data_IF_816960022492
#
_entry.id   IF_816960022492
#
_cell.length_a   1.000
_cell.length_b   1.000
_cell.length_c   1.000
_cell.angle_alpha   90.00
_cell.angle_beta   90.00
_cell.angle_gamma   90.00
#
_symmetry.space_group_name_H-M   'P 1'
#
loop_
_entity.id
_entity.type
_entity.pdbx_description
1 polymer ?
#
# COMPACT_ATOMS: atom_id res chain seq x y z
N UNK A 1 21.22 12.57 -11.17
CA UNK A 1 19.70 11.78 -11.45
C UNK A 1 19.95 10.52 -10.81
N UNK A 2 19.06 10.21 -9.63
CA UNK A 2 18.80 8.87 -8.89
C UNK A 2 18.38 7.74 -9.70
N UNK A 3 18.89 6.78 -10.21
CA UNK A 3 18.59 5.65 -10.52
C UNK A 3 18.07 4.61 -9.40
N UNK A 4 16.74 4.44 -9.07
CA UNK A 4 15.96 3.54 -8.01
C UNK A 4 15.49 2.57 -8.93
N UNK A 5 15.87 1.17 -7.92
CA UNK A 5 14.94 0.15 -7.79
C UNK A 5 13.55 0.01 -7.42
N UNK A 6 12.61 0.58 -7.86
CA UNK A 6 11.22 0.81 -7.49
C UNK A 6 10.54 -0.28 -6.63
N UNK A 7 11.24 -1.66 -7.32
CA UNK A 7 10.13 -2.66 -6.13
C UNK A 7 11.08 -2.74 -5.25
N UNK A 8 12.13 -2.64 -5.08
CA UNK A 8 12.75 -2.51 -3.53
C UNK A 8 12.82 -1.37 -2.75
N UNK A 9 12.10 0.08 -3.48
CA UNK A 9 11.63 0.84 -2.68
C UNK A 9 10.59 1.44 -2.41
N UNK A 10 9.74 0.54 -3.49
CA UNK A 10 8.15 1.11 -3.09
C UNK A 10 7.54 0.22 -3.85
N UNK A 11 7.82 -0.75 -3.38
CA UNK A 11 7.10 -2.70 -3.53
C UNK A 11 6.68 -2.47 -4.91
N UNK A 12 6.67 -1.73 -6.28
CA UNK A 12 6.63 -2.06 -7.48
C UNK A 12 6.06 -1.00 -7.69
N UNK A 13 5.34 0.04 -7.61
CA UNK A 13 4.97 0.96 -8.14
C UNK A 13 4.63 2.08 -7.39
N UNK A 14 5.15 3.29 -8.09
CA UNK A 14 4.74 4.80 -7.17
C UNK A 14 4.00 5.88 -8.09
N UNK A 15 3.28 6.47 -7.90
CA UNK A 15 2.70 7.73 -7.88
C UNK A 15 3.37 9.20 -7.61
N UNK A 16 4.32 10.01 -8.62
CA UNK A 16 4.95 11.21 -8.61
C UNK A 16 3.92 11.90 -8.35
N UNK A 17 3.59 12.64 -7.47
CA UNK A 17 2.68 14.09 -7.60
C UNK A 17 3.51 15.29 -8.35
N UNK A 18 4.61 15.48 -8.45
CA UNK A 18 5.26 16.22 -8.33
C UNK A 18 5.34 16.27 -10.40
N UNK A 19 5.44 14.86 -11.04
CA UNK A 19 5.77 14.59 -12.51
C UNK A 19 3.92 14.40 -13.26
N UNK A 20 2.92 14.13 -12.24
CA UNK A 20 1.97 13.80 -12.27
C UNK A 20 2.00 12.13 -13.12
N UNK A 21 2.79 11.48 -12.70
CA UNK A 21 3.07 9.66 -13.82
C UNK A 21 2.68 8.82 -12.43
N UNK A 22 2.46 7.80 -12.65
CA UNK A 22 2.42 6.55 -12.18
C UNK A 22 2.95 5.21 -13.20
N UNK A 23 4.46 4.89 -12.35
CA UNK A 23 5.06 3.98 -12.74
C UNK A 23 4.70 2.99 -12.22
N UNK A 24 4.90 2.23 -13.11
CA UNK A 24 4.95 -0.04 -12.65
C UNK A 24 5.73 -0.92 -13.09
N UNK A 25 6.73 -1.42 -11.84
CA UNK A 25 7.29 -2.41 -12.33
C UNK A 25 6.92 -3.53 -13.20
N UNK A 26 7.71 -4.14 -14.39
CA UNK A 26 6.83 -5.30 -15.14
C UNK A 26 6.57 -6.39 -14.29
N UNK A 27 7.34 -6.34 -12.82
CA UNK A 27 7.47 -7.50 -12.07
C UNK A 27 6.88 -6.84 -10.93
N UNK A 28 5.87 -7.70 -10.12
CA UNK A 28 5.70 -6.86 -8.73
C UNK A 28 5.77 -8.13 -8.08
N UNK A 29 6.16 -8.34 -6.40
CA UNK A 29 6.03 -9.02 -5.51
C UNK A 29 5.31 -8.11 -4.35
N UNK A 30 5.29 -9.82 -3.21
CA UNK A 30 4.66 -9.43 -2.17
C UNK A 30 5.38 -8.40 -1.47
N UNK A 31 4.40 -7.71 -0.77
CA UNK A 31 4.67 -6.59 -0.11
C UNK A 31 4.61 -6.83 1.19
N UNK A 32 4.97 -6.61 2.64
CA UNK A 32 5.22 -6.85 3.78
C UNK A 32 4.86 -5.22 4.52
N UNK A 33 3.54 -5.57 5.39
CA UNK A 33 2.91 -4.28 6.04
C UNK A 33 2.60 -4.57 7.33
N UNK A 34 2.69 -3.26 8.03
CA UNK A 34 2.27 -3.50 9.39
C UNK A 34 0.87 -3.27 9.49
N UNK A 35 0.53 -4.18 9.90
CA UNK A 35 -1.23 -3.50 9.98
C UNK A 35 -1.82 -2.41 11.37
N UNK A 36 -2.90 -2.27 10.99
CA UNK A 36 -2.98 -1.18 11.58
C UNK A 36 -4.03 -1.50 13.44
N UNK A 37 -4.49 -2.59 13.48
CA UNK A 37 -4.73 -3.44 14.19
C UNK A 37 -3.63 -3.87 15.66
N UNK A 38 -3.68 -3.69 16.59
CA UNK A 38 -2.77 -4.57 18.10
C UNK A 38 -3.40 -5.58 17.69
N UNK A 39 -2.63 -6.31 18.14
CA UNK A 39 -2.69 -7.69 18.77
C UNK A 39 -1.85 -8.22 19.82
N UNK A 40 -1.90 -9.28 20.37
CA UNK A 40 -1.13 -10.26 21.36
C UNK A 40 0.33 -10.64 20.49
N UNK A 41 1.43 -10.04 20.76
CA UNK A 41 2.51 -11.01 19.31
C UNK A 41 3.57 -11.03 20.12
N UNK A 42 3.69 -11.98 20.26
CA UNK A 42 5.13 -13.05 21.49
C UNK A 42 5.31 -12.06 23.10
N UNK A 43 4.46 -12.47 23.60
CA UNK A 43 4.41 -12.09 24.73
C UNK A 43 4.07 -10.35 24.99
N UNK A 44 3.70 -9.67 24.09
CA UNK A 44 3.19 -8.11 24.60
C UNK A 44 2.35 -7.78 23.38
N UNK A 45 1.67 -6.09 23.59
CA UNK A 45 0.70 -6.04 22.81
C UNK A 45 1.42 -4.87 21.91
N UNK A 46 1.31 -5.41 20.81
CA UNK A 46 2.05 -4.92 19.26
C UNK A 46 1.21 -4.73 18.06
N UNK A 47 1.84 -4.15 16.68
CA UNK A 47 1.38 -4.41 15.24
C UNK A 47 1.93 -5.28 14.86
N UNK A 48 1.37 -6.29 14.10
CA UNK A 48 1.51 -7.57 13.31
C UNK A 48 2.15 -7.07 12.05
N UNK A 49 2.89 -7.55 11.57
CA UNK A 49 3.32 -7.93 10.32
C UNK A 49 2.63 -8.61 9.47
N UNK A 50 2.33 -8.75 8.49
CA UNK A 50 1.49 -9.60 7.04
C UNK A 50 2.27 -8.92 5.88
N UNK A 51 1.93 -10.25 5.05
CA UNK A 51 2.56 -10.36 3.86
C UNK A 51 1.19 -10.30 2.98
N UNK A 52 1.25 -9.09 1.88
CA UNK A 52 0.30 -8.78 1.06
C UNK A 52 0.86 -9.74 -0.53
N UNK A 53 -0.04 -10.07 -0.73
CA UNK A 53 -0.18 -10.42 -2.50
C UNK A 53 -0.16 -9.24 -3.24
N UNK A 54 0.32 -9.24 -4.04
CA UNK A 54 0.08 -7.83 -5.16
C UNK A 54 0.49 -8.44 -6.78
N UNK A 55 0.12 -8.25 -7.62
CA UNK A 55 0.36 -8.28 -9.05
C UNK A 55 0.22 -7.06 -10.05
N UNK A 56 1.22 -6.68 -10.86
CA UNK A 56 0.67 -5.13 -11.50
C UNK A 56 -0.87 -4.34 -11.74
N UNK A 57 -1.70 -5.24 -11.54
CA UNK A 57 -3.22 -4.48 -11.53
C UNK A 57 -3.52 -4.33 -10.46
N UNK A 58 -2.90 -4.81 -9.13
CA UNK A 58 -3.29 -4.31 -7.80
C UNK A 58 -2.62 -2.82 -7.70
N UNK A 59 -1.57 -3.19 -8.27
CA UNK A 59 -0.18 -2.20 -7.60
C UNK A 59 -0.74 -1.00 -8.55
N UNK A 60 -1.53 -1.17 -10.24
CA UNK A 60 -1.24 0.05 -10.44
C UNK A 60 -2.77 0.85 -10.07
N UNK A 61 -3.64 0.05 -9.59
CA UNK A 61 -4.87 0.40 -8.56
C UNK A 61 -4.99 1.15 -6.89
N UNK A 62 -3.42 0.92 -6.66
CA UNK A 62 -3.14 1.74 -5.68
C UNK A 62 -2.36 2.83 -5.81
N UNK A 63 -1.66 2.72 -6.79
CA UNK A 63 -1.02 4.19 -7.18
C UNK A 63 -1.94 5.15 -7.62
N UNK A 64 -3.29 5.05 -8.49
CA UNK A 64 -4.70 5.30 -8.08
C UNK A 64 -5.24 5.77 -7.34
N UNK A 65 -5.15 5.22 -6.45
CA UNK A 65 -6.22 5.39 -5.13
C UNK A 65 -5.12 6.68 -4.42
N UNK A 66 -3.86 6.58 -4.67
CA UNK A 66 -3.12 7.05 -4.30
C UNK A 66 -3.05 8.65 -4.74
N UNK A 67 -2.75 8.52 -5.99
CA UNK A 67 -3.43 10.22 -6.70
C UNK A 67 -4.84 10.60 -6.40
N UNK A 68 -5.62 9.89 -6.15
CA UNK A 68 -7.04 10.35 -5.65
C UNK A 68 -6.97 10.69 -4.45
N UNK A 69 -6.36 9.97 -3.23
CA UNK A 69 -6.57 10.56 -1.92
C UNK A 69 -5.60 12.22 -1.35
N UNK A 70 -6.46 12.99 -1.08
CA UNK A 70 -6.35 14.23 -0.70
C UNK A 70 -5.84 14.19 0.94
N UNK A 71 -6.27 13.68 1.87
CA UNK A 71 -6.15 13.46 3.38
C UNK A 71 -5.01 12.16 3.21
N UNK A 72 -3.62 13.15 3.42
CA UNK A 72 -2.73 12.46 3.50
C UNK A 72 -2.33 12.03 5.12
N UNK A 73 -3.21 12.12 6.36
CA UNK A 73 -3.35 11.79 7.47
C UNK A 73 -4.00 10.50 7.60
N UNK A 74 -4.68 10.32 6.70
CA UNK A 74 -5.27 8.73 6.73
C UNK A 74 -6.18 7.85 5.57
N UNK A 75 -5.11 7.61 5.08
CA UNK A 75 -5.21 7.25 3.86
C UNK A 75 -5.48 5.72 3.35
N UNK A 76 -6.58 5.30 4.45
CA UNK A 76 -7.63 3.95 4.00
C UNK A 76 -8.17 3.74 2.91
N UNK A 77 -8.63 5.16 1.96
CA UNK A 77 -9.55 5.09 1.05
C UNK A 77 -8.80 4.70 -0.04
N UNK A 78 -7.58 4.48 -0.20
CA UNK A 78 -6.27 3.65 -1.23
C UNK A 78 -6.35 2.47 -1.09
N UNK A 79 -6.86 1.61 0.30
CA UNK A 79 -6.46 0.55 0.14
C UNK A 79 -8.41 -0.16 -0.20
N UNK A 80 -9.58 0.75 0.01
CA UNK A 80 -10.56 0.30 0.04
C UNK A 80 -10.87 0.63 -1.68
N UNK A 81 -10.03 1.59 -2.45
CA UNK A 81 -10.05 1.34 -4.29
C UNK A 81 -9.30 0.30 -4.41
N UNK A 82 -7.85 -0.07 -3.92
CA UNK A 82 -7.43 -1.07 -4.49
C UNK A 82 -8.38 -2.37 -4.33
N UNK A 83 -9.22 -2.88 -2.69
CA UNK A 83 -9.58 -3.83 -2.78
C UNK A 83 -10.59 -3.91 -3.44
N UNK A 84 -11.44 -2.94 -3.93
CA UNK A 84 -12.07 -2.86 -5.14
C UNK A 84 -11.72 -3.83 -6.27
N UNK A 85 -10.54 -3.48 -6.52
CA UNK A 85 -10.11 -4.16 -8.07
C UNK A 85 -9.78 -5.39 -7.26
N UNK A 86 -9.09 -5.96 -6.18
CA UNK A 86 -8.49 -7.34 -5.77
C UNK A 86 -9.68 -7.51 -6.04
N UNK A 87 -10.60 -7.36 -5.60
CA UNK A 87 -12.62 -8.57 -6.24
C UNK A 87 -12.63 -8.82 -7.11
N UNK A 88 -12.48 -7.57 -8.02
CA UNK A 88 -12.77 -8.43 -9.24
C UNK A 88 -11.36 -9.53 -10.14
N UNK A 89 -10.67 -9.14 -9.76
CA UNK A 89 -8.91 -9.82 -9.98
C UNK A 89 -8.75 -11.38 -9.05
N UNK A 90 -9.82 -11.50 -8.53
CA UNK A 90 -9.48 -12.83 -7.28
C UNK A 90 -8.09 -12.35 -6.81
N UNK A 91 -7.53 -11.24 -5.86
CA UNK A 91 -6.50 -11.27 -4.83
C UNK A 91 -7.55 -11.47 -3.62
N UNK A 92 -6.76 -12.38 -3.13
CA UNK A 92 -6.72 -11.72 -1.26
C UNK A 92 -7.14 -10.57 -0.81
N UNK A 93 -7.92 -9.90 -0.42
CA UNK A 93 -8.41 -8.38 0.08
C UNK A 93 -7.14 -8.07 0.55
N UNK A 94 -6.64 -6.95 0.95
CA UNK A 94 -5.66 -6.14 1.43
C UNK A 94 -5.85 -5.76 2.88
N UNK A 95 -5.76 -6.11 3.96
CA UNK A 95 -5.89 -5.37 5.18
C UNK A 95 -5.31 -3.74 5.19
N UNK A 96 -5.61 -3.20 6.30
CA UNK A 96 -5.60 -1.75 6.31
C UNK A 96 -4.04 -1.87 7.08
N UNK A 97 -2.84 -0.73 7.18
CA UNK A 97 -1.73 -0.81 7.41
C UNK A 97 -1.58 0.25 7.85
N UNK A 98 -0.22 0.76 8.77
CA UNK A 98 0.13 1.64 9.55
C UNK A 98 0.09 2.90 8.35
N UNK A 99 0.34 2.92 7.17
CA UNK A 99 0.60 3.99 6.73
C UNK A 99 -0.75 3.93 5.09
N UNK A 100 -1.77 3.19 5.76
CA UNK A 100 -3.02 3.10 4.70
C UNK A 100 -4.00 2.90 5.91
N UNK A 101 -4.30 3.43 7.03
CA UNK A 101 -4.88 3.25 8.17
C UNK A 101 -6.15 4.14 7.63
N UNK A 102 -7.50 3.95 8.12
CA UNK A 102 -8.56 4.80 8.59
C UNK A 102 -8.55 5.52 9.66
N UNK A 103 -7.73 5.40 10.85
CA UNK A 103 -8.51 5.38 12.17
C UNK A 103 -6.89 5.99 12.97
N UNK A 104 -5.63 5.74 12.29
CA UNK A 104 -4.26 5.77 12.49
C UNK A 104 -3.60 6.87 11.56
N UNK A 105 -3.05 8.05 12.15
CA UNK A 105 -2.79 8.99 11.41
C UNK A 105 -1.32 8.44 10.62
N UNK A 106 -1.32 8.49 9.43
CA UNK A 106 0.14 8.12 8.85
C UNK A 106 1.33 9.00 9.08
N UNK A 107 2.38 8.40 9.54
CA UNK A 107 3.76 9.01 9.71
C UNK A 107 4.38 8.53 8.68
N UNK A 108 4.03 9.83 7.62
CA UNK A 108 5.50 10.30 6.94
C UNK A 108 6.72 10.20 7.27
N UNK A 109 7.63 10.21 7.25
CA UNK A 109 9.21 10.61 7.43
C UNK A 109 9.84 11.04 6.39
#
# INVERSE_FOLDING_TARGET
MRIVNIVNEFGGGIYSKTDNTIVIAPSVGTVNVTLDQMQFVNGGIGFPTQNVLQNTTSTLFHEIGERNTSNINFRGGVIDYENYTRKVIGLPVRPYDLNHSKTIKTNYR
#
